data_IF_812575415498
#
_entry.id   IF_812575415498
#
_cell.length_a   1.000
_cell.length_b   1.000
_cell.length_c   1.000
_cell.angle_alpha   90.00
_cell.angle_beta   90.00
_cell.angle_gamma   90.00
#
_symmetry.space_group_name_H-M   'P 1'
#
loop_
_entity.id
_entity.type
_entity.pdbx_description
1 polymer ?
#
# COMPACT_ATOMS: atom_id res chain seq x y z
N UNK A 1 14.96 -9.76 2.25
CA UNK A 1 14.04 -10.08 0.96
C UNK A 1 13.43 -8.38 1.24
N UNK A 2 14.17 -7.54 0.51
CA UNK A 2 14.00 -6.29 0.44
C UNK A 2 12.78 -5.53 -0.46
N UNK A 3 12.02 -4.95 -0.07
CA UNK A 3 10.42 -4.57 -1.09
C UNK A 3 11.39 -3.04 -1.75
N UNK A 4 11.55 -3.20 -3.24
CA UNK A 4 12.17 -2.75 -3.85
C UNK A 4 10.70 -1.59 -4.20
N UNK A 5 10.77 -0.47 -4.12
CA UNK A 5 9.77 0.40 -4.53
C UNK A 5 9.69 0.36 -6.16
N UNK A 6 10.60 0.20 -7.42
CA UNK A 6 11.02 0.11 -8.56
C UNK A 6 9.85 -0.73 -8.61
N UNK A 7 10.05 -2.32 -8.28
CA UNK A 7 8.69 -3.19 -8.96
C UNK A 7 7.27 -3.08 -8.12
N UNK A 8 7.70 -2.31 -7.04
CA UNK A 8 6.27 -1.61 -6.77
C UNK A 8 5.57 -0.51 -7.76
N UNK A 9 5.86 0.03 -8.26
CA UNK A 9 5.66 1.28 -9.38
C UNK A 9 5.29 0.35 -10.61
N UNK A 10 5.91 -0.22 -11.06
CA UNK A 10 6.08 -1.12 -12.01
C UNK A 10 4.48 -2.15 -12.27
N UNK A 11 4.34 -2.34 -10.90
CA UNK A 11 3.13 -3.09 -11.01
C UNK A 11 1.81 -2.47 -11.15
N UNK A 12 1.80 -1.50 -10.35
CA UNK A 12 0.78 -0.33 -10.06
C UNK A 12 0.74 0.34 -11.18
N UNK A 13 1.60 0.51 -12.35
CA UNK A 13 1.77 1.13 -13.47
C UNK A 13 0.47 0.39 -14.61
N UNK A 14 1.23 -1.21 -14.49
CA UNK A 14 0.96 -1.89 -15.15
C UNK A 14 -0.82 -2.20 -14.72
N UNK A 15 -1.55 -2.71 -13.68
CA UNK A 15 -2.36 -2.23 -13.03
C UNK A 15 -3.67 -1.23 -13.32
N UNK A 16 -3.09 0.16 -13.62
CA UNK A 16 -3.79 0.95 -13.77
C UNK A 16 -3.65 0.85 -15.36
N UNK A 17 -3.13 0.43 -16.14
CA UNK A 17 -3.29 0.19 -17.76
C UNK A 17 -4.12 -0.42 -18.26
N UNK A 18 -4.12 -1.63 -17.24
CA UNK A 18 -5.17 -2.84 -18.11
C UNK A 18 -6.50 -2.39 -17.15
N UNK A 19 -6.43 -2.17 -16.21
CA UNK A 19 -7.63 -2.64 -15.27
C UNK A 19 -7.70 -1.31 -14.13
N UNK A 20 -8.31 0.08 -14.54
CA UNK A 20 -7.71 0.94 -13.68
C UNK A 20 -8.80 1.15 -12.78
N UNK A 21 -10.10 0.06 -12.63
CA UNK A 21 -11.05 -0.10 -11.50
C UNK A 21 -10.24 -0.65 -10.57
N UNK A 22 -9.53 -2.04 -10.60
CA UNK A 22 -9.10 -2.68 -9.44
C UNK A 22 -7.76 -2.13 -8.89
N UNK A 23 -7.20 -1.05 -9.43
CA UNK A 23 -6.03 -0.42 -8.83
C UNK A 23 -6.15 -0.01 -7.58
N UNK A 24 -7.59 0.56 -7.10
CA UNK A 24 -8.07 1.22 -5.45
C UNK A 24 -8.17 -0.23 -4.84
N UNK A 25 -8.64 -1.43 -5.43
CA UNK A 25 -8.91 -2.57 -4.72
C UNK A 25 -7.27 -2.89 -4.17
N UNK A 26 -6.41 -3.16 -5.22
CA UNK A 26 -5.02 -3.47 -4.93
C UNK A 26 -4.14 -2.64 -4.08
N UNK A 27 -4.86 -1.73 -3.70
CA UNK A 27 -3.68 -0.63 -2.99
C UNK A 27 -4.31 -1.04 -1.36
N UNK A 28 -5.60 -1.06 -1.36
CA UNK A 28 -6.44 -1.09 -0.47
C UNK A 28 -6.71 -2.54 0.56
N UNK A 29 -5.55 -3.87 -0.61
CA UNK A 29 -5.86 -4.88 -0.11
C UNK A 29 -5.42 -5.23 1.55
N UNK A 30 -6.09 -5.71 1.91
CA UNK A 30 -5.24 -6.07 3.99
C UNK A 30 -5.42 -7.46 3.22
N UNK A 31 -4.45 -7.76 4.01
CA UNK A 31 -4.26 -9.51 4.54
C UNK A 31 -4.85 -9.80 5.72
N UNK A 32 -4.56 -11.21 6.21
CA UNK A 32 -5.79 -11.57 7.17
C UNK A 32 -5.60 -11.30 8.46
N UNK A 33 -4.52 -9.95 8.91
CA UNK A 33 -4.09 -9.48 10.16
C UNK A 33 -4.96 -8.15 9.72
N UNK A 34 -5.80 -7.82 8.64
CA UNK A 34 -5.63 -6.19 8.45
C UNK A 34 -5.43 -5.76 8.11
N UNK A 35 -3.56 -6.01 7.90
CA UNK A 35 -2.59 -4.81 7.56
C UNK A 35 -2.37 -4.82 6.24
N UNK A 36 -2.79 -3.36 5.82
CA UNK A 36 -2.24 -3.13 4.03
C UNK A 36 -1.23 -3.19 3.66
N UNK A 37 -0.61 -3.10 2.46
CA UNK A 37 0.76 -2.59 1.91
C UNK A 37 1.31 -1.46 2.32
N UNK A 38 0.41 -0.18 2.95
CA UNK A 38 0.84 0.96 3.30
C UNK A 38 1.45 0.45 5.19
N UNK A 39 0.70 -0.33 5.89
CA UNK A 39 0.89 -0.74 7.29
C UNK A 39 2.33 -1.22 7.29
N UNK A 40 2.32 -2.17 6.10
CA UNK A 40 4.12 -2.81 6.36
C UNK A 40 4.93 -1.72 5.87
N UNK A 41 5.12 -0.78 4.63
CA UNK A 41 5.66 0.03 4.14
C UNK A 41 6.34 0.96 5.55
N UNK A 42 5.59 1.16 6.07
CA UNK A 42 5.47 2.37 7.78
C UNK A 42 6.37 1.22 8.24
N UNK A 43 6.34 0.53 8.70
CA UNK A 43 6.81 -0.25 9.87
C UNK A 43 8.01 -0.64 9.26
N UNK A 44 8.27 -0.94 8.08
CA UNK A 44 9.89 -1.35 7.93
C UNK A 44 10.38 0.22 6.87
N UNK A 45 9.90 1.02 7.69
CA UNK A 45 10.65 2.08 7.41
C UNK A 45 10.84 2.71 6.02
N UNK A 46 10.11 2.08 5.15
CA UNK A 46 10.17 1.52 3.39
C UNK A 46 9.69 3.18 2.51
N UNK A 47 10.26 4.37 3.12
CA UNK A 47 9.58 5.82 2.82
C UNK A 47 9.28 6.00 1.44
N UNK A 48 10.30 4.89 0.23
CA UNK A 48 10.16 5.07 -1.17
C UNK A 48 9.16 4.48 -1.22
N UNK A 49 8.02 3.12 -0.90
CA UNK A 49 7.09 2.65 -0.80
C UNK A 49 6.15 3.46 -0.74
N UNK A 50 5.96 3.92 0.76
CA UNK A 50 5.01 4.86 1.48
C UNK A 50 4.80 6.09 0.36
N UNK A 51 5.71 6.60 -0.33
CA UNK A 51 5.17 7.75 -1.14
C UNK A 51 5.32 7.56 -2.50
N UNK A 52 5.68 6.35 -2.94
CA UNK A 52 4.71 5.78 -3.91
C UNK A 52 3.38 5.35 -3.94
N UNK A 53 2.57 4.71 -2.97
CA UNK A 53 1.00 4.13 -2.49
C UNK A 53 0.46 5.60 -2.47
N UNK A 54 0.94 6.35 -1.46
CA UNK A 54 0.52 7.48 -0.97
C UNK A 54 -0.06 8.39 -2.30
N UNK A 55 1.15 8.76 -3.56
CA UNK A 55 1.06 9.49 -4.79
C UNK A 55 0.20 8.52 -5.63
N UNK A 56 -0.44 7.30 -5.62
CA UNK A 56 -1.69 6.77 -6.02
C UNK A 56 -3.07 8.29 -5.54
N UNK A 57 -3.16 8.37 -4.20
CA UNK A 57 -4.37 8.96 -4.03
C UNK A 57 -5.47 8.35 -3.81
N UNK A 58 -5.48 6.97 -3.86
CA UNK A 58 -6.21 5.82 -3.64
C UNK A 58 -5.99 5.01 -2.58
N UNK A 59 -4.94 5.44 -2.13
CA UNK A 59 -5.11 4.41 -0.22
C UNK A 59 -5.89 4.99 0.77
N UNK A 60 -6.19 4.12 1.34
CA UNK A 60 -7.28 4.98 2.95
C UNK A 60 -5.97 4.59 3.93
N UNK A 61 -5.78 5.76 4.79
CA UNK A 61 -5.04 6.33 5.62
C UNK A 61 -5.39 5.79 6.92
N UNK A 62 -6.75 6.04 6.94
CA UNK A 62 -7.54 5.74 8.13
C UNK A 62 -7.84 4.09 8.73
N UNK A 63 -7.76 3.57 7.75
CA UNK A 63 -8.48 2.08 7.91
C UNK A 63 -6.92 1.00 8.94
N UNK A 64 -7.74 1.42 10.23
CA UNK A 64 -7.24 0.35 11.15
C UNK A 64 -6.99 -1.13 10.89
N UNK A 65 -5.80 -1.73 11.20
CA UNK A 65 -5.80 -3.19 11.08
C UNK A 65 -6.26 -3.97 11.97
N UNK A 66 -6.31 -5.56 12.62
CA UNK A 66 -6.92 -6.48 13.37
C UNK A 66 -6.56 -5.96 15.09
N UNK A 67 -5.14 -5.03 14.84
CA UNK A 67 -4.55 -4.75 16.14
C UNK A 67 -5.13 -3.18 16.83
N UNK A 68 -5.82 -2.66 15.97
CA UNK A 68 -6.47 -1.36 15.73
C UNK A 68 -5.70 -0.08 16.16
N UNK A 69 -4.63 -0.67 15.08
CA UNK A 69 -3.46 0.61 14.80
C UNK A 69 -3.52 0.98 12.87
N UNK A 70 -3.67 2.57 13.29
CA UNK A 70 -3.42 2.39 11.45
C UNK A 70 -1.91 2.47 10.97
N UNK A 71 -1.97 2.32 9.69
CA UNK A 71 -0.63 3.08 9.24
C UNK A 71 0.25 3.68 9.30
N UNK A 72 -0.46 5.17 9.90
CA UNK A 72 0.58 6.36 10.56
C UNK A 72 0.79 6.19 11.65
N UNK A 73 0.30 5.41 12.81
CA UNK A 73 0.66 5.09 14.24
C UNK A 73 1.68 3.92 14.30
N UNK A 74 2.03 3.25 13.31
CA UNK A 74 3.32 2.58 13.19
C UNK A 74 4.61 3.05 12.45
#
# INVERSE_FOLDING_TARGET
KDSHADTVRLYLRQVGLTTPTLLPYVVNLTDGNGNMALHYSVSHSNFSVVKLLLDTGLCETDNVNKAGYTPVML
#
